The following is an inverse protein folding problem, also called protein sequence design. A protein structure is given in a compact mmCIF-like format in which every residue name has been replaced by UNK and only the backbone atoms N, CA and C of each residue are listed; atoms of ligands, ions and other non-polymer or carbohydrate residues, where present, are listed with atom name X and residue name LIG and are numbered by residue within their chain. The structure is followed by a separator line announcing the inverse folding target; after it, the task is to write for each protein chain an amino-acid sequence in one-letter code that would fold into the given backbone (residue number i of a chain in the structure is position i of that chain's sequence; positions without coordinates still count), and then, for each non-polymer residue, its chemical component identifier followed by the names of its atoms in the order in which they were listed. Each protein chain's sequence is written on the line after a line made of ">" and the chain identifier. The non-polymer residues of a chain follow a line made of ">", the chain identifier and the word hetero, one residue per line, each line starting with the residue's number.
data_IF_096300244101
#
_entry.id   IF_096300244101
#
_cell.length_a   1.000
_cell.length_b   1.000
_cell.length_c   1.000
_cell.angle_alpha   90.00
_cell.angle_beta   90.00
_cell.angle_gamma   90.00
#
_symmetry.space_group_name_H-M   'P 1'
#
loop_
_entity.id
_entity.type
_entity.pdbx_description
1 polymer ?
#
# COMPACT_ATOMS: atom_id res chain seq x y z
N UNK A 1 17.22 -22.68 30.28
CA UNK A 1 16.08 -22.27 29.81
C UNK A 1 15.82 -22.43 28.28
N UNK A 2 14.90 -23.10 27.72
CA UNK A 2 14.87 -22.80 25.86
C UNK A 2 14.50 -21.80 25.40
N UNK A 3 15.39 -21.41 24.34
CA UNK A 3 14.72 -20.00 23.44
C UNK A 3 14.16 -20.51 22.55
N UNK A 4 12.77 -20.15 22.17
CA UNK A 4 11.88 -20.74 21.23
C UNK A 4 11.37 -19.37 19.83
N UNK A 5 12.16 -19.47 18.76
CA UNK A 5 12.33 -19.02 17.99
C UNK A 5 11.26 -17.98 17.51
N UNK A 6 11.18 -16.74 17.26
CA UNK A 6 9.86 -15.83 16.90
C UNK A 6 9.29 -16.73 15.42
N UNK A 7 8.01 -17.11 15.43
CA UNK A 7 7.10 -17.28 14.30
C UNK A 7 6.89 -16.34 13.29
N UNK A 8 6.96 -17.22 12.18
CA UNK A 8 6.91 -16.37 11.18
C UNK A 8 5.62 -16.21 10.56
N UNK A 9 5.02 -15.33 9.45
CA UNK A 9 3.58 -14.48 9.26
C UNK A 9 3.28 -16.89 8.13
N UNK A 10 4.18 -17.35 7.46
CA UNK A 10 3.71 -18.66 7.30
C UNK A 10 3.30 -19.61 8.48
N UNK A 11 3.75 -19.50 9.39
CA UNK A 11 3.39 -20.79 10.27
C UNK A 11 1.72 -20.70 11.18
N UNK A 12 1.31 -19.00 10.71
CA UNK A 12 -0.72 -19.01 10.39
C UNK A 12 -1.06 -20.04 9.54
N UNK A 13 -0.45 -20.09 8.42
CA UNK A 13 -0.90 -21.23 7.17
C UNK A 13 -1.17 -22.23 6.66
N UNK A 14 -0.17 -23.01 7.62
CA UNK A 14 0.37 -24.39 7.78
C UNK A 14 -1.53 -24.94 7.98
N UNK A 15 -1.34 -26.18 7.40
CA UNK A 15 -2.71 -27.16 7.99
C UNK A 15 -2.05 -27.87 9.36
N UNK A 16 -2.99 -28.23 10.45
CA UNK A 16 -2.97 -28.93 11.49
C UNK A 16 -2.76 -30.47 11.12
N UNK A 17 -1.53 -30.94 10.87
CA UNK A 17 -1.19 -32.21 11.15
C UNK A 17 -1.50 -33.01 12.27
N UNK A 18 -2.35 -34.26 11.45
CA UNK A 18 -3.07 -34.85 12.58
C UNK A 18 -1.79 -35.30 13.86
N UNK A 19 -1.30 -34.81 14.93
CA UNK A 19 -0.59 -35.59 15.96
C UNK A 19 -0.70 -36.92 16.11
N UNK A 20 0.02 -37.68 15.53
CA UNK A 20 0.36 -39.36 16.39
C UNK A 20 1.56 -38.72 17.13
N UNK A 21 1.32 -40.47 18.34
CA UNK A 21 1.99 -39.94 19.83
C UNK A 21 3.34 -40.92 19.17
N UNK A 22 4.44 -40.82 19.80
CA UNK A 22 5.29 -41.50 20.00
C UNK A 22 6.53 -40.71 20.56
N UNK A 23 7.09 -41.20 21.38
CA UNK A 23 8.33 -41.04 22.18
C UNK A 23 9.73 -41.31 21.68
N UNK A 24 10.82 -41.12 22.08
CA UNK A 24 12.14 -40.63 21.24
C UNK A 24 12.69 -42.44 22.01
N UNK A 25 13.85 -42.92 20.54
CA UNK A 25 15.21 -43.68 20.99
C UNK A 25 16.09 -43.31 20.09
N UNK A 26 17.15 -43.06 20.86
CA UNK A 26 18.81 -42.98 21.04
C UNK A 26 19.24 -43.92 19.71
N UNK A 27 19.94 -43.42 18.63
CA UNK A 27 21.41 -43.92 18.84
C UNK A 27 22.64 -43.25 17.51
N UNK A 28 24.00 -43.46 18.03
CA UNK A 28 24.53 -42.45 17.04
C UNK A 28 25.25 -43.81 16.28
N UNK A 29 25.64 -43.34 15.22
CA UNK A 29 27.11 -44.20 14.04
C UNK A 29 27.10 -43.21 13.15
N UNK A 30 28.59 -43.44 12.84
CA UNK A 30 29.52 -42.85 11.82
C UNK A 30 29.64 -43.51 10.78
N UNK A 31 31.11 -42.90 9.77
CA UNK A 31 31.16 -43.48 8.51
C UNK A 31 30.02 -43.34 7.09
N UNK A 32 30.88 -43.52 6.11
CA UNK A 32 32.28 -43.63 5.29
C UNK A 32 32.35 -42.53 4.15
N UNK A 33 33.81 -42.27 4.54
CA UNK A 33 34.48 -41.81 2.58
C UNK A 33 34.49 -42.47 1.70
N UNK A 34 34.36 -42.12 0.46
CA UNK A 34 35.14 -42.49 -0.70
C UNK A 34 35.69 -41.39 -1.47
N UNK A 35 37.00 -41.32 -2.03
CA UNK A 35 37.56 -40.32 -2.77
C UNK A 35 38.30 -40.81 -3.82
N UNK A 36 38.81 -40.56 -5.15
CA UNK A 36 39.97 -40.25 -6.15
C UNK A 36 39.24 -39.63 -7.23
N UNK A 37 39.81 -38.41 -7.56
CA UNK A 37 40.62 -38.37 -8.17
C UNK A 37 41.64 -39.15 -9.58
N UNK A 38 41.77 -38.28 -10.47
CA UNK A 38 42.64 -37.19 -10.97
C UNK A 38 42.60 -36.79 -12.78
N UNK A 39 43.16 -35.58 -13.31
CA UNK A 39 44.37 -34.81 -12.52
C UNK A 39 44.12 -33.53 -13.44
N UNK A 40 44.72 -32.92 -13.33
CA UNK A 40 45.77 -32.35 -14.19
C UNK A 40 45.82 -32.17 -15.74
N UNK A 41 46.37 -31.71 -16.60
CA UNK A 41 47.14 -29.98 -15.93
C UNK A 41 46.91 -29.11 -17.84
N UNK A 42 47.41 -27.52 -17.81
CA UNK A 42 48.12 -26.92 -17.31
C UNK A 42 47.87 -25.95 -18.09
N UNK A 43 48.80 -24.92 -17.62
CA UNK A 43 48.64 -22.97 -17.82
C UNK A 43 48.86 -22.51 -19.59
N UNK A 44 48.13 -21.53 -20.27
CA UNK A 44 48.49 -20.76 -21.55
C UNK A 44 47.85 -19.60 -21.58
N UNK A 45 48.76 -18.65 -21.82
CA UNK A 45 48.76 -17.14 -21.94
C UNK A 45 48.57 -16.90 -23.88
N UNK A 46 47.16 -15.85 -24.22
CA UNK A 46 47.38 -14.76 -25.09
C UNK A 46 46.33 -14.21 -25.62
N UNK A 47 46.31 -13.39 -25.93
CA UNK A 47 44.86 -12.53 -26.63
C UNK A 47 44.92 -12.83 -28.24
N UNK A 48 43.57 -12.82 -28.49
CA UNK A 48 43.24 -12.82 -29.97
C UNK A 48 41.64 -12.10 -29.63
N UNK A 49 41.33 -11.11 -30.14
CA UNK A 49 40.06 -10.88 -30.57
C UNK A 49 39.50 -11.89 -31.61
N UNK A 50 38.03 -12.15 -31.84
CA UNK A 50 37.08 -12.30 -33.11
C UNK A 50 36.92 -11.52 -33.16
N UNK A 51 35.74 -10.76 -34.45
CA UNK A 51 35.14 -9.66 -35.09
C UNK A 51 33.63 -9.56 -34.62
N UNK A 52 33.88 -8.19 -34.52
CA UNK A 52 32.38 -7.78 -34.09
C UNK A 52 31.76 -8.01 -34.99
N UNK A 53 30.74 -8.71 -34.60
CA UNK A 53 29.37 -9.12 -35.32
C UNK A 53 28.47 -7.85 -35.32
N UNK A 54 28.58 -7.09 -36.61
CA UNK A 54 27.34 -5.98 -36.59
C UNK A 54 26.12 -6.59 -36.73
N UNK A 55 25.28 -6.62 -36.24
CA UNK A 55 23.86 -6.44 -36.08
C UNK A 55 23.32 -5.86 -36.81
N UNK A 56 22.71 -6.00 -38.21
CA UNK A 56 22.13 -5.54 -38.93
C UNK A 56 20.91 -5.45 -38.68
N UNK A 57 19.83 -5.45 -38.23
CA UNK A 57 18.57 -5.56 -38.19
C UNK A 57 17.75 -4.53 -38.49
N UNK A 58 17.26 -4.03 -39.14
CA UNK A 58 15.96 -2.61 -39.29
C UNK A 58 14.79 -3.19 -39.38
N UNK A 59 13.85 -2.55 -38.89
CA UNK A 59 12.67 -1.94 -38.83
C UNK A 59 11.34 -3.05 -38.20
N UNK A 60 10.82 -3.28 -37.28
CA UNK A 60 10.43 -2.86 -37.25
C UNK A 60 9.07 -3.07 -35.96
N UNK A 61 8.75 -2.47 -35.23
CA UNK A 61 8.42 -2.14 -33.86
C UNK A 61 7.79 -0.19 -33.50
N UNK A 62 6.30 -0.43 -34.34
CA UNK A 62 5.92 1.18 -33.96
C UNK A 62 5.56 1.54 -32.51
N UNK A 63 6.54 1.04 -31.07
CA UNK A 63 6.38 1.76 -30.28
C UNK A 63 7.92 2.06 -29.54
N UNK A 64 8.20 3.65 -29.62
CA UNK A 64 8.91 4.36 -29.51
C UNK A 64 9.54 3.87 -27.93
N UNK A 65 9.37 3.91 -26.96
CA UNK A 65 9.61 3.49 -25.70
C UNK A 65 10.27 2.42 -24.79
N UNK A 66 11.17 1.67 -24.36
CA UNK A 66 11.29 0.79 -23.54
C UNK A 66 10.36 0.28 -22.71
N UNK A 67 10.08 -1.28 -22.02
CA UNK A 67 8.90 -1.47 -20.94
C UNK A 67 9.08 -0.46 -19.95
N UNK A 68 10.73 0.13 -19.06
CA UNK A 68 10.25 1.01 -17.82
C UNK A 68 9.58 2.38 -18.42
N UNK A 69 10.14 2.90 -19.14
CA UNK A 69 9.61 4.19 -20.00
C UNK A 69 8.42 4.04 -20.07
N UNK A 70 7.10 2.99 -20.64
CA UNK A 70 6.17 2.54 -20.40
C UNK A 70 5.17 2.56 -19.04
N UNK A 71 6.49 1.90 -17.90
CA UNK A 71 5.46 1.60 -16.66
C UNK A 71 6.11 2.73 -15.94
N UNK A 72 6.84 3.45 -16.42
CA UNK A 72 6.97 4.70 -15.93
C UNK A 72 5.99 5.86 -16.09
N UNK A 73 5.56 6.04 -17.13
CA UNK A 73 4.52 7.01 -18.03
C UNK A 73 3.19 6.64 -17.31
N UNK A 74 2.74 5.46 -17.06
CA UNK A 74 1.79 5.04 -16.67
C UNK A 74 2.14 4.96 -15.20
N UNK A 75 2.44 4.94 -14.62
CA UNK A 75 2.44 5.41 -13.08
C UNK A 75 2.60 6.67 -12.89
N UNK A 76 3.22 7.61 -13.65
CA UNK A 76 3.11 9.20 -13.78
C UNK A 76 1.99 9.63 -14.26
N UNK A 77 0.98 9.06 -15.26
CA UNK A 77 -0.35 9.01 -15.00
C UNK A 77 -1.11 8.85 -14.30
N UNK A 78 -1.38 7.64 -13.22
CA UNK A 78 -1.43 7.74 -12.23
C UNK A 78 -1.63 7.94 -10.85
N UNK A 79 -0.12 9.04 -11.06
CA UNK A 79 0.12 9.95 -9.93
C UNK A 79 -0.69 11.28 -10.03
N UNK A 80 -1.31 11.66 -11.62
CA UNK A 80 -1.65 12.53 -12.26
C UNK A 80 -2.99 12.59 -12.03
N UNK A 81 -3.71 11.55 -12.04
CA UNK A 81 -5.19 11.45 -11.42
C UNK A 81 -5.35 11.04 -10.56
N UNK A 82 -4.36 10.71 -9.29
CA UNK A 82 -4.33 10.78 -8.16
C UNK A 82 -4.49 12.41 -7.20
N UNK A 83 -3.76 13.12 -8.04
CA UNK A 83 -3.80 14.50 -7.48
C UNK A 83 -4.92 15.27 -8.59
N UNK A 84 -5.54 14.98 -9.38
CA UNK A 84 -6.55 15.80 -9.88
C UNK A 84 -8.34 15.07 -8.86
N UNK A 85 -8.22 14.15 -8.48
CA UNK A 85 -8.93 13.53 -8.03
C UNK A 85 -8.99 14.22 -6.50
N UNK A 86 -7.82 14.70 -5.79
CA UNK A 86 -7.72 14.91 -4.66
C UNK A 86 -7.68 16.62 -4.77
N UNK A 87 -7.70 17.16 -5.92
CA UNK A 87 -8.10 18.65 -6.38
C UNK A 87 -9.26 18.83 -6.16
N UNK A 88 -10.57 18.57 -6.74
CA UNK A 88 -12.00 18.19 -7.05
C UNK A 88 -12.38 18.17 -5.59
N UNK A 89 -11.96 17.17 -4.57
CA UNK A 89 -12.39 16.53 -3.72
C UNK A 89 -12.17 18.57 -2.75
N UNK A 90 -11.18 18.86 -2.98
CA UNK A 90 -10.53 20.19 -1.76
C UNK A 90 -11.28 21.27 -2.44
N UNK A 91 -11.49 21.36 -3.72
CA UNK A 91 -12.24 22.41 -4.07
C UNK A 91 -13.50 22.69 -4.23
N UNK A 92 -14.43 21.21 -3.70
CA UNK A 92 -15.69 21.02 -3.07
C UNK A 92 -15.86 21.48 -2.06
N UNK A 93 -15.00 21.11 -0.90
CA UNK A 93 -15.21 21.45 0.21
C UNK A 93 -14.72 23.21 0.18
N UNK A 94 -13.61 23.65 0.16
CA UNK A 94 -13.25 24.95 -0.57
C UNK A 94 -14.55 25.58 -0.75
N UNK A 95 -15.66 25.64 -2.11
CA UNK A 95 -16.37 25.72 -2.45
C UNK A 95 -18.16 25.63 -1.54
N UNK A 96 -18.00 24.71 -0.11
CA UNK A 96 -18.69 24.45 -0.25
C UNK A 96 -18.68 25.75 1.17
N UNK A 97 -17.54 25.81 1.82
CA UNK A 97 -16.82 26.74 2.70
C UNK A 97 -17.12 28.15 2.07
N UNK A 98 -16.91 28.62 1.31
CA UNK A 98 -17.53 29.47 0.92
C UNK A 98 -18.79 30.36 0.57
N UNK A 99 -19.93 29.09 0.28
CA UNK A 99 -21.08 29.17 0.05
C UNK A 99 -21.97 29.00 1.95
N UNK A 100 -20.77 28.78 2.85
CA UNK A 100 -21.75 29.28 4.31
C UNK A 100 -21.76 27.49 4.89
N UNK A 101 -21.17 26.48 3.75
CA UNK A 101 -21.23 24.86 4.39
C UNK A 101 -20.36 24.45 4.96
N UNK A 102 -20.88 24.17 6.24
CA UNK A 102 -19.35 23.10 6.67
C UNK A 102 -19.13 22.19 6.75
N UNK A 103 -19.86 21.30 5.53
CA UNK A 103 -20.30 19.96 5.02
C UNK A 103 -20.16 20.06 3.52
N UNK A 104 -19.58 18.78 3.03
CA UNK A 104 -20.08 18.07 1.73
C UNK A 104 -20.18 16.55 1.66
N UNK A 105 -21.62 16.34 1.03
CA UNK A 105 -22.08 15.17 1.12
C UNK A 105 -20.93 13.97 0.54
N UNK A 106 -21.15 13.31 1.12
CA UNK A 106 -20.19 11.63 0.71
C UNK A 106 -20.40 11.59 -0.87
N UNK A 107 -21.87 11.45 -1.32
CA UNK A 107 -21.85 11.21 -2.84
C UNK A 107 -20.83 11.91 -3.82
N UNK A 108 -20.72 13.00 -2.89
CA UNK A 108 -19.64 14.19 -3.96
C UNK A 108 -18.41 14.19 -4.31
N UNK A 109 -17.23 13.32 -2.69
CA UNK A 109 -16.66 12.84 -2.12
C UNK A 109 -15.42 12.02 -2.87
N UNK A 110 -16.84 11.01 -3.54
CA UNK A 110 -16.02 9.76 -3.89
C UNK A 110 -15.79 10.24 -5.79
N UNK A 111 -14.79 10.51 -6.49
CA UNK A 111 -14.84 11.00 -7.64
C UNK A 111 -14.07 10.47 -8.68
N UNK A 112 -13.30 9.19 -8.06
CA UNK A 112 -12.87 8.25 -9.23
C UNK A 112 -14.10 6.86 -9.71
N UNK A 113 -13.88 7.80 -11.42
CA UNK A 113 -14.72 6.99 -12.41
C UNK A 113 -15.13 5.59 -12.23
N UNK A 114 -13.63 4.91 -12.30
CA UNK A 114 -14.11 3.15 -12.11
C UNK A 114 -14.75 2.96 -10.56
N UNK A 115 -14.32 3.71 -9.72
CA UNK A 115 -15.39 3.24 -8.32
C UNK A 115 -17.03 3.55 -8.61
N UNK A 116 -16.47 5.00 -9.22
CA UNK A 116 -18.50 5.19 -9.49
C UNK A 116 -19.20 4.62 -10.13
N UNK A 117 -18.30 3.87 -11.37
CA UNK A 117 -18.75 2.51 -12.16
C UNK A 117 -19.42 1.31 -11.67
N UNK A 118 -18.27 1.55 -10.36
CA UNK A 118 -18.33 -0.31 -9.85
C UNK A 118 -19.26 0.11 -8.64
N UNK A 119 -20.16 1.10 -8.02
CA UNK A 119 -20.89 0.93 -7.10
C UNK A 119 -21.69 2.48 -7.40
N UNK A 120 -22.84 1.96 -8.18
CA UNK A 120 -23.91 2.68 -9.41
C UNK A 120 -25.01 3.20 -8.04
N UNK A 121 -25.25 4.14 -7.52
CA UNK A 121 -25.84 4.55 -6.79
C UNK A 121 -25.92 4.25 -5.28
N UNK A 122 -24.50 3.41 -4.83
CA UNK A 122 -24.20 3.00 -3.59
C UNK A 122 -24.33 4.00 -2.52
N UNK A 123 -23.64 5.21 -2.35
CA UNK A 123 -24.00 6.80 -1.83
C UNK A 123 -24.69 7.28 -1.77
N UNK A 124 -25.92 6.79 -2.38
CA UNK A 124 -27.46 7.01 -2.52
C UNK A 124 -28.60 6.25 -1.83
N UNK A 125 -28.05 5.00 -1.14
CA UNK A 125 -29.32 4.22 -0.38
C UNK A 125 -29.33 4.68 1.10
N UNK A 126 -30.42 4.21 1.45
CA UNK A 126 -30.85 4.57 2.67
C UNK A 126 -29.89 5.26 3.84
N UNK A 127 -28.72 4.24 3.82
CA UNK A 127 -28.03 3.92 5.29
C UNK A 127 -26.79 4.76 5.07
N UNK A 128 -26.85 5.10 3.19
CA UNK A 128 -25.32 6.12 3.29
C UNK A 128 -25.86 7.78 3.06
N UNK A 129 -27.12 7.51 2.98
CA UNK A 129 -27.53 9.39 3.30
C UNK A 129 -27.52 9.23 4.99
N UNK A 130 -28.24 8.57 5.46
CA UNK A 130 -27.94 9.03 7.24
C UNK A 130 -26.70 8.39 7.89
N UNK A 131 -25.56 8.12 6.77
CA UNK A 131 -24.27 7.98 7.24
C UNK A 131 -23.67 9.47 7.33
N UNK A 132 -24.29 10.36 6.10
CA UNK A 132 -23.76 11.61 5.10
C UNK A 132 -24.16 12.60 6.48
N UNK A 133 -25.81 12.33 6.97
CA UNK A 133 -26.38 13.17 7.83
C UNK A 133 -25.88 12.92 9.39
N UNK A 134 -25.11 12.40 9.52
CA UNK A 134 -24.71 12.00 10.72
C UNK A 134 -23.49 12.66 11.15
N UNK A 135 -22.80 12.45 9.60
CA UNK A 135 -21.23 13.27 9.70
C UNK A 135 -21.62 15.29 9.22
N UNK A 136 -22.58 15.69 8.64
CA UNK A 136 -22.78 16.72 9.03
C UNK A 136 -23.03 17.17 10.40
N UNK A 137 -23.68 16.51 11.12
CA UNK A 137 -24.45 17.06 12.50
C UNK A 137 -23.24 16.89 13.63
N UNK A 138 -22.29 15.93 13.28
CA UNK A 138 -20.92 16.05 14.18
C UNK A 138 -20.27 17.24 13.77
N UNK A 139 -20.04 17.48 12.63
CA UNK A 139 -19.26 18.33 11.94
C UNK A 139 -19.88 19.93 11.95
N UNK A 140 -21.23 20.08 11.91
CA UNK A 140 -21.94 21.61 11.69
C UNK A 140 -21.95 21.47 13.63
N UNK A 141 -21.99 20.99 14.74
CA UNK A 141 -21.73 21.19 15.69
C UNK A 141 -21.09 22.04 16.80
N UNK A 142 -21.21 23.83 16.10
CA UNK A 142 -20.49 25.11 16.73
C UNK A 142 -18.84 24.49 17.63
N UNK A 143 -18.31 24.17 16.99
CA UNK A 143 -16.89 24.13 17.56
C UNK A 143 -17.38 23.36 19.00
N UNK A 144 -18.36 22.71 19.67
CA UNK A 144 -18.06 21.81 20.27
C UNK A 144 -17.79 20.19 20.29
N UNK A 145 -18.33 19.69 19.41
CA UNK A 145 -17.80 18.26 18.71
C UNK A 145 -16.03 18.44 18.75
N UNK A 146 -15.42 17.00 19.17
CA UNK A 146 -13.90 16.85 18.45
C UNK A 146 -14.23 17.10 17.26
N UNK A 147 -12.54 17.84 16.50
CA UNK A 147 -12.30 17.22 14.90
C UNK A 147 -12.64 15.78 14.55
N UNK A 148 -12.93 16.22 13.66
CA UNK A 148 -13.12 14.62 13.06
C UNK A 148 -12.25 14.52 11.75
N UNK A 149 -11.45 13.70 11.68
CA UNK A 149 -10.71 12.94 10.97
C UNK A 149 -10.93 12.24 10.22
N UNK A 150 -10.03 11.65 8.58
CA UNK A 150 -9.05 12.80 7.88
C UNK A 150 -10.61 14.10 7.52
N UNK A 151 -9.63 15.21 6.99
CA UNK A 151 -10.20 16.62 6.58
C UNK A 151 -11.47 15.58 5.45
N UNK A 152 -12.39 16.38 5.34
CA UNK A 152 -13.69 15.83 4.31
C UNK A 152 -13.04 14.96 3.17
N UNK A 153 -12.38 15.97 2.31
CA UNK A 153 -11.42 15.88 0.89
C UNK A 153 -10.69 14.71 0.95
N UNK A 154 -10.35 14.09 2.05
CA UNK A 154 -9.61 13.00 2.20
C UNK A 154 -10.52 11.41 2.34
N UNK A 155 -11.54 11.58 2.92
CA UNK A 155 -12.43 10.45 3.12
C UNK A 155 -12.50 9.38 2.47
N UNK A 156 -12.58 9.57 1.08
CA UNK A 156 -12.31 8.78 0.25
C UNK A 156 -11.02 8.54 -0.41
N UNK A 157 -10.05 9.14 0.15
CA UNK A 157 -8.75 9.22 -0.74
C UNK A 157 -7.92 7.87 -0.98
N UNK A 158 -8.11 6.75 -0.48
CA UNK A 158 -7.99 4.92 -1.10
C UNK A 158 -8.57 5.08 -2.05
N UNK A 159 -9.55 5.19 -2.32
CA UNK A 159 -10.77 4.71 -3.87
C UNK A 159 -10.17 6.29 -4.55
N UNK A 160 -10.07 7.51 -4.05
CA UNK A 160 -9.85 8.13 -5.51
C UNK A 160 -8.20 7.98 -5.73
N UNK A 161 -7.02 7.98 -5.23
CA UNK A 161 -5.68 7.26 -5.65
C UNK A 161 -5.77 6.05 -5.93
N UNK A 162 -6.65 4.76 -5.57
CA UNK A 162 -6.40 3.89 -6.32
C UNK A 162 -7.56 3.42 -7.14
N UNK A 163 -7.65 3.37 -8.76
CA UNK A 163 -8.73 3.00 -9.28
C UNK A 163 -9.27 1.68 -9.49
N UNK A 164 -10.58 0.94 -9.39
CA UNK A 164 -10.73 0.07 -8.95
C UNK A 164 -10.69 -1.34 -9.77
N UNK A 165 -10.34 -0.68 -11.33
CA UNK A 165 -9.86 -1.53 -12.36
C UNK A 165 -8.31 -1.85 -12.43
N UNK A 166 -7.35 -1.64 -11.01
CA UNK A 166 -6.42 -1.19 -10.76
C UNK A 166 -5.87 -1.74 -9.69
N UNK A 167 -6.94 -2.37 -8.49
CA UNK A 167 -6.34 -3.18 -7.37
C UNK A 167 -5.78 -4.07 -7.34
N UNK A 168 -4.83 -4.76 -7.07
CA UNK A 168 -4.09 -5.60 -7.30
C UNK A 168 -3.62 -6.44 -5.75
N UNK A 169 -3.65 -5.44 -4.56
CA UNK A 169 -3.90 -5.94 -3.16
C UNK A 169 -4.47 -4.87 -2.74
N UNK A 170 -5.51 -5.48 -1.30
CA UNK A 170 -6.04 -4.64 -0.30
C UNK A 170 -4.93 -4.88 0.87
N UNK A 171 -5.13 -3.97 1.60
CA UNK A 171 -4.34 -3.75 3.07
C UNK A 171 -5.56 -2.78 4.10
N UNK A 172 -6.20 -3.71 4.81
CA UNK A 172 -7.32 -3.29 5.62
C UNK A 172 -6.46 -2.59 6.81
N UNK A 173 -6.89 -1.35 7.34
CA UNK A 173 -6.77 -0.55 8.90
C UNK A 173 -7.94 -0.77 9.30
N UNK A 174 -7.88 -0.51 10.67
CA UNK A 174 -9.07 -0.50 11.79
C UNK A 174 -9.82 1.11 11.24
N UNK A 175 -9.12 2.13 11.96
CA UNK A 175 -9.49 3.17 11.67
C UNK A 175 -8.62 4.47 11.63
N UNK A 176 -9.02 6.01 11.14
CA UNK A 176 -8.04 6.74 10.54
C UNK A 176 -6.91 7.33 12.39
N UNK A 177 -5.82 7.22 11.89
CA UNK A 177 -5.06 8.30 13.29
C UNK A 177 -5.85 9.53 13.62
N UNK A 178 -6.07 9.34 14.71
CA UNK A 178 -6.45 10.97 15.35
C UNK A 178 -5.81 11.73 15.84
N UNK A 179 -4.22 12.00 15.76
CA UNK A 179 -3.10 13.37 15.81
C UNK A 179 -3.71 13.85 14.67
N UNK A 180 -3.96 15.16 14.86
CA UNK A 180 -3.72 16.42 13.91
C UNK A 180 -2.81 16.43 13.11
N UNK A 181 -3.59 16.52 11.81
CA UNK A 181 -2.52 16.49 10.23
C UNK A 181 -2.21 14.82 9.99
N UNK A 182 -2.21 14.01 11.01
CA UNK A 182 -1.85 12.65 10.35
C UNK A 182 -2.70 11.72 9.88
N UNK A 183 -3.97 11.83 9.91
CA UNK A 183 -4.61 10.77 8.71
C UNK A 183 -4.81 11.94 7.73
N UNK A 184 -4.53 10.95 6.41
CA UNK A 184 -4.42 11.20 5.30
C UNK A 184 -5.67 10.39 4.37
N UNK A 185 -6.11 9.60 4.85
CA UNK A 185 -7.24 8.85 4.36
C UNK A 185 -7.08 7.43 3.47
N UNK A 186 -5.85 7.30 3.87
CA UNK A 186 -5.00 5.99 3.40
C UNK A 186 -4.71 5.30 5.10
N UNK A 187 -4.84 3.77 4.93
CA UNK A 187 -4.50 3.29 6.06
C UNK A 187 -2.97 2.78 6.78
N UNK A 188 -2.39 3.09 7.92
CA UNK A 188 -1.12 3.33 7.96
C UNK A 188 -0.62 4.50 7.22
N UNK A 189 -0.56 4.93 6.61
CA UNK A 189 0.01 6.09 5.81
C UNK A 189 -0.08 7.54 6.63
N UNK A 190 0.96 8.48 6.73
CA UNK A 190 0.86 9.42 7.39
C UNK A 190 1.41 10.63 6.40
N UNK A 191 1.32 12.09 6.57
CA UNK A 191 2.16 13.10 5.70
C UNK A 191 3.58 13.13 5.65
N UNK A 192 4.05 13.33 4.62
CA UNK A 192 5.24 13.34 4.49
C UNK A 192 6.20 15.02 5.79
N UNK A 193 6.63 14.43 7.07
CA UNK A 193 7.37 15.71 7.87
C UNK A 193 6.04 15.31 9.34
N UNK A 194 5.45 14.21 9.37
CA UNK A 194 4.98 13.98 10.31
C UNK A 194 5.89 12.77 10.97
N UNK A 195 5.63 12.64 12.38
CA UNK A 195 6.58 11.15 12.82
C UNK A 195 5.96 9.88 12.69
N UNK A 196 6.50 9.03 12.36
CA UNK A 196 6.23 7.62 11.87
C UNK A 196 5.66 7.30 12.76
N UNK A 197 4.16 6.46 12.69
CA UNK A 197 3.45 6.15 13.59
C UNK A 197 4.42 4.59 13.91
N UNK A 198 4.62 3.85 15.20
CA UNK A 198 5.06 2.44 15.74
C UNK A 198 4.07 1.27 14.73
N UNK A 199 3.29 1.28 13.97
CA UNK A 199 2.30 0.41 13.24
C UNK A 199 3.25 0.50 12.32
N UNK A 200 3.70 1.90 11.42
CA UNK A 200 4.02 1.82 10.07
C UNK A 200 5.40 2.18 10.62
N UNK A 201 6.45 2.15 11.43
CA UNK A 201 7.74 1.80 11.24
C UNK A 201 7.57 -0.18 11.92
N UNK A 202 6.92 -0.80 12.20
CA UNK A 202 6.68 -2.36 12.60
C UNK A 202 6.69 -2.39 10.54
N UNK A 203 5.92 -2.02 10.52
CA UNK A 203 5.34 -2.61 8.37
C UNK A 203 6.99 -2.28 7.90
N UNK A 204 7.59 -1.22 8.14
CA UNK A 204 8.89 -0.86 7.55
C UNK A 204 9.98 -2.08 7.82
N UNK A 205 9.64 -2.16 9.29
CA UNK A 205 11.00 -3.19 10.27
C UNK A 205 10.45 -4.62 9.30
N UNK A 206 9.73 -4.94 9.30
CA UNK A 206 9.36 -6.42 8.03
C UNK A 206 9.39 -6.22 6.72
N UNK A 207 9.65 -5.28 6.16
CA UNK A 207 9.94 -5.39 4.51
C UNK A 207 11.31 -4.95 4.73
N UNK A 208 11.84 -4.37 5.57
CA UNK A 208 13.32 -4.86 5.32
C UNK A 208 13.93 -6.03 5.92
N UNK A 209 13.62 -6.76 6.94
CA UNK A 209 13.73 -8.03 7.50
C UNK A 209 13.30 -9.47 6.21
N UNK A 210 12.34 -8.74 5.29
CA UNK A 210 11.62 -10.05 4.50
C UNK A 210 12.34 -9.91 2.91
N UNK A 211 12.39 -8.54 2.36
CA UNK A 211 12.65 -8.09 1.12
C UNK A 211 14.03 -7.16 1.12
N UNK A 212 14.46 -7.15 2.02
CA UNK A 212 15.68 -6.39 1.83
C UNK A 212 15.33 -4.80 1.70
N UNK A 213 14.32 -4.01 1.68
CA UNK A 213 13.91 -2.85 1.49
C UNK A 213 14.66 -2.13 2.59
N UNK A 214 15.36 -0.54 2.12
CA UNK A 214 15.50 0.52 2.93
C UNK A 214 14.20 0.77 3.48
N UNK A 215 14.54 1.60 5.33
CA UNK A 215 13.76 2.06 6.00
C UNK A 215 13.50 3.25 5.12
N UNK A 216 12.14 4.01 5.07
CA UNK A 216 11.81 5.35 4.21
C UNK A 216 11.44 6.24 5.40
N UNK A 217 12.32 7.40 5.48
CA UNK A 217 12.38 8.61 6.47
C UNK A 217 10.97 8.94 6.31
N UNK A 218 9.73 9.02 5.54
CA UNK A 218 8.31 9.70 5.46
C UNK A 218 7.65 8.60 5.62
N UNK A 219 5.91 8.95 6.39
CA UNK A 219 5.79 8.11 6.49
C UNK A 219 4.08 7.75 5.50
N UNK A 220 4.93 8.41 4.30
CA UNK A 220 3.20 8.79 2.92
C UNK A 220 3.39 7.62 2.15
N UNK A 221 2.34 6.40 2.21
CA UNK A 221 1.85 5.43 1.16
C UNK A 221 1.53 5.47 -0.12
N UNK A 222 1.32 6.83 -0.53
CA UNK A 222 0.28 6.94 -1.77
C UNK A 222 0.72 6.51 -3.02
N UNK A 223 2.51 6.44 -3.27
CA UNK A 223 3.20 5.61 -4.18
C UNK A 223 2.45 4.38 -4.49
N UNK A 224 2.64 3.21 -3.12
CA UNK A 224 2.05 2.35 -3.21
C UNK A 224 0.23 2.33 -3.68
N UNK A 225 -0.54 2.70 -2.83
CA UNK A 225 -2.06 3.02 -3.34
C UNK A 225 -1.78 3.49 -5.10
N UNK A 226 -1.10 4.29 -5.91
CA UNK A 226 -1.17 4.69 -7.09
C UNK A 226 -0.39 3.17 -8.36
N UNK A 227 0.06 2.61 -7.42
CA UNK A 227 0.99 1.14 -7.80
C UNK A 227 -0.51 0.53 -8.02
N UNK A 228 -1.76 0.33 -7.21
CA UNK A 228 -2.30 -0.90 -7.06
C UNK A 228 -2.80 -1.39 -5.52
N UNK A 229 -1.88 -0.47 -4.59
CA UNK A 229 -2.35 -1.11 -3.18
C UNK A 229 -3.57 -0.33 -2.50
N UNK A 230 -4.65 -0.92 -2.38
CA UNK A 230 -5.87 -0.57 -1.65
C UNK A 230 -5.54 -0.37 -0.35
N UNK A 231 -4.96 0.55 0.15
CA UNK A 231 -4.84 1.24 1.38
C UNK A 231 -6.23 1.47 2.30
N UNK A 232 -7.02 0.73 2.86
CA UNK A 232 -8.84 1.32 3.01
C UNK A 232 -8.41 1.05 4.86
N UNK A 233 -9.11 2.06 5.44
CA UNK A 233 -9.39 1.86 7.05
C UNK A 233 -10.94 0.62 6.59
N UNK A 234 -11.50 -0.16 7.71
CA UNK A 234 -13.03 -0.45 7.81
C UNK A 234 -13.77 0.60 8.51
N UNK A 235 -12.99 1.67 9.36
CA UNK A 235 -13.75 3.13 9.52
C UNK A 235 -13.10 4.27 9.11
N UNK A 236 -13.67 5.38 8.29
CA UNK A 236 -12.90 6.35 7.07
C UNK A 236 -12.84 7.28 8.23
N UNK A 237 -13.76 7.61 9.12
CA UNK A 237 -13.54 8.76 9.94
C UNK A 237 -13.56 9.02 11.55
N UNK A 238 -12.90 9.06 11.87
CA UNK A 238 -12.91 9.41 13.73
C UNK A 238 -12.78 10.14 13.92
N UNK A 239 -12.91 10.32 15.47
CA UNK A 239 -12.72 11.60 15.89
C UNK A 239 -11.53 11.34 17.18
N UNK A 240 -10.79 12.98 17.26
CA UNK A 240 -9.58 12.76 18.20
C UNK A 240 -10.85 12.49 19.62
N UNK A 241 -9.84 11.61 20.60
CA UNK A 241 -10.46 11.28 22.02
C UNK A 241 -9.80 13.37 22.66
N UNK A 242 -11.03 13.66 23.38
CA UNK A 242 -10.48 14.81 24.11
C UNK A 242 -9.50 14.49 25.04
N UNK A 243 -8.08 15.22 25.20
CA UNK A 243 -7.03 15.23 26.47
C UNK A 243 -7.48 15.35 27.60
#
# INVERSE_FOLDING_TARGET
>A
MASSAPKTLMDFFQPASKRLKASPSSSSSSFSTVSVAGGSRDLGSEASSPPRLTVASSADDASGLTPEQVARAEFNKFVAKSKRNLAVCSEKVTKAKAEGRCYVPLSELLVEESWLKALPGELHKPYAKTLSDFLERETTTDGKSPPIYPPQHLIFNALNTTPFDRVKAVIIGQDPYHGPGQAMGLSFSVPEGEKLPSSLLNIFKELQKDVGCSIPRHGNLQKWAVQGVLLLNAVLTGISPMA
#
